data_IF_477132752366
#
_entry.id   IF_477132752366
#
_cell.length_a   1.000
_cell.length_b   1.000
_cell.length_c   1.000
_cell.angle_alpha   90.00
_cell.angle_beta   90.00
_cell.angle_gamma   90.00
#
_symmetry.space_group_name_H-M   'P 1'
#
loop_
_entity.id
_entity.type
_entity.pdbx_description
1 polymer ?
#
# COMPACT_ATOMS: atom_id res chain seq x y z
N UNK A 1 -6.78 22.74 -12.94
CA UNK A 1 -7.87 20.99 -12.99
C UNK A 1 -7.18 20.18 -11.61
N UNK A 2 -8.11 20.13 -10.71
CA UNK A 2 -7.38 19.38 -9.66
C UNK A 2 -6.79 17.87 -10.29
N UNK A 3 -5.56 17.08 -10.02
CA UNK A 3 -5.00 16.11 -10.25
C UNK A 3 -5.96 14.78 -10.31
N UNK A 4 -6.56 14.14 -11.26
CA UNK A 4 -7.93 13.18 -11.48
C UNK A 4 -7.13 11.84 -9.80
N UNK A 5 -8.06 11.61 -9.13
CA UNK A 5 -7.31 10.58 -8.50
C UNK A 5 -6.82 9.15 -8.74
N UNK A 6 -5.77 8.84 -8.53
CA UNK A 6 -5.27 7.21 -9.15
C UNK A 6 -6.37 6.38 -8.89
N UNK A 7 -6.62 5.07 -9.96
CA UNK A 7 -7.18 4.12 -9.33
C UNK A 7 -6.33 3.28 -8.74
N UNK A 8 -6.79 1.99 -7.81
CA UNK A 8 -6.03 1.29 -7.06
C UNK A 8 -5.17 0.47 -7.41
N UNK A 9 -5.51 0.38 -9.09
CA UNK A 9 -4.15 -0.14 -9.65
C UNK A 9 -2.94 0.57 -9.40
N UNK A 10 -3.46 1.97 -10.43
CA UNK A 10 -2.27 2.97 -10.68
C UNK A 10 -1.28 3.20 -9.46
N UNK A 11 -1.87 2.87 -7.99
CA UNK A 11 -1.16 3.12 -6.71
C UNK A 11 -0.75 1.44 -6.57
N UNK A 12 -1.50 0.62 -6.65
CA UNK A 12 -0.27 -0.48 -6.45
C UNK A 12 0.98 -0.83 -7.82
N UNK A 13 0.30 -0.60 -8.41
CA UNK A 13 2.03 -0.52 -9.55
C UNK A 13 2.67 0.80 -9.40
N UNK A 14 2.39 2.03 -8.78
CA UNK A 14 3.59 2.95 -8.43
C UNK A 14 4.68 2.13 -7.28
N UNK A 15 3.93 1.72 -6.59
CA UNK A 15 4.26 1.10 -5.01
C UNK A 15 5.22 -0.04 -5.43
N UNK A 16 4.72 -1.22 -6.30
CA UNK A 16 5.68 -2.26 -6.87
C UNK A 16 6.78 -1.30 -7.35
N UNK A 17 6.63 0.27 -8.48
CA UNK A 17 8.30 0.16 -9.17
C UNK A 17 9.21 0.54 -7.68
N UNK A 18 8.27 1.38 -6.46
CA UNK A 18 9.07 2.17 -5.50
C UNK A 18 9.60 0.93 -4.62
N UNK A 19 9.22 -0.25 -4.84
CA UNK A 19 10.06 -1.32 -3.85
C UNK A 19 11.15 -1.80 -4.45
N UNK A 20 10.86 -1.90 -5.96
CA UNK A 20 11.98 -1.92 -6.94
C UNK A 20 13.39 -1.14 -6.62
N UNK A 21 13.16 0.17 -6.84
CA UNK A 21 13.46 1.08 -6.50
C UNK A 21 14.52 1.09 -4.91
N UNK A 22 13.78 0.35 -4.07
CA UNK A 22 14.43 0.31 -2.73
C UNK A 22 15.47 -1.25 -2.58
N UNK A 23 14.85 -2.20 -3.41
CA UNK A 23 15.88 -3.15 -3.19
C UNK A 23 17.29 -2.96 -4.00
N UNK A 24 17.55 -1.75 -5.21
CA UNK A 24 18.77 -1.64 -5.53
C UNK A 24 19.06 -0.09 -4.31
N UNK A 25 18.92 -0.13 -3.50
CA UNK A 25 19.44 1.25 -2.49
C UNK A 25 20.28 0.04 -2.23
N UNK A 26 21.71 0.99 -1.91
CA UNK A 26 22.86 0.66 -2.13
C UNK A 26 23.56 0.78 -0.23
N UNK A 27 23.15 2.42 0.52
CA UNK A 27 22.90 2.49 1.51
C UNK A 27 22.10 1.20 2.50
N UNK A 28 22.47 0.54 3.14
CA UNK A 28 22.10 -0.45 3.97
C UNK A 28 20.95 0.31 4.91
N UNK A 29 21.04 1.07 5.54
CA UNK A 29 20.16 1.50 6.68
C UNK A 29 18.96 2.21 6.12
N UNK A 30 19.05 2.85 4.60
CA UNK A 30 17.86 3.37 3.95
C UNK A 30 17.30 2.54 2.87
N UNK A 31 17.67 0.98 2.35
CA UNK A 31 17.08 0.07 2.17
C UNK A 31 16.13 -0.48 3.11
N UNK A 32 16.81 -0.97 4.47
CA UNK A 32 16.33 -1.36 5.46
C UNK A 32 14.78 -0.95 5.24
N UNK A 33 14.62 0.60 5.84
CA UNK A 33 13.78 1.37 5.84
C UNK A 33 12.42 1.21 5.00
N UNK A 34 12.98 1.56 3.97
CA UNK A 34 12.24 1.45 2.97
C UNK A 34 11.73 -0.31 2.18
N UNK A 35 11.86 -1.01 2.79
CA UNK A 35 12.00 -2.42 3.10
C UNK A 35 10.90 -2.67 3.73
N UNK A 36 10.71 -1.80 5.11
CA UNK A 36 9.95 -1.91 6.51
C UNK A 36 8.74 -1.37 6.00
N UNK A 37 8.59 -0.32 4.94
CA UNK A 37 7.33 0.70 4.79
C UNK A 37 6.84 -0.33 3.64
N UNK A 38 7.71 -0.99 3.36
CA UNK A 38 6.77 -1.66 1.62
C UNK A 38 6.16 -3.35 2.36
N UNK A 39 6.74 -3.34 3.55
CA UNK A 39 5.90 -5.11 4.44
C UNK A 39 4.65 -4.32 4.80
N UNK A 40 5.17 -2.81 5.70
CA UNK A 40 3.78 -2.15 6.46
C UNK A 40 2.79 -1.93 5.12
N UNK A 41 2.96 -1.62 3.90
CA UNK A 41 2.06 -1.71 3.19
C UNK A 41 1.34 -2.77 2.80
N UNK A 42 2.12 -4.24 2.28
CA UNK A 42 1.14 -5.25 1.94
C UNK A 42 0.48 -5.72 3.19
N UNK A 43 0.44 -5.28 4.64
CA UNK A 43 0.29 -5.82 5.43
C UNK A 43 -1.25 -5.17 5.66
N UNK A 44 -1.22 -3.56 5.38
CA UNK A 44 -2.59 -2.83 5.28
C UNK A 44 -3.38 -3.61 4.08
N UNK A 45 -2.70 -3.63 3.05
CA UNK A 45 -3.62 -4.02 1.39
C UNK A 45 -4.31 -5.66 1.85
N UNK A 46 -3.20 -6.10 2.04
CA UNK A 46 -3.94 -7.57 2.70
C UNK A 46 -5.31 -7.44 3.84
N UNK A 47 -4.93 -7.11 4.90
CA UNK A 47 -5.86 -6.72 5.95
C UNK A 47 -7.12 -6.11 5.39
N UNK A 48 -7.36 -5.32 4.31
CA UNK A 48 -8.55 -4.54 3.99
C UNK A 48 -9.16 -5.43 2.68
N UNK A 49 -8.13 -6.43 2.28
CA UNK A 49 -8.94 -7.45 1.21
C UNK A 49 -9.39 -8.73 2.20
N UNK A 50 -8.85 -8.98 3.27
CA UNK A 50 -9.68 -9.82 4.32
C UNK A 50 -10.40 -9.20 4.79
N UNK A 51 -10.56 -8.03 4.85
CA UNK A 51 -12.20 -7.04 5.82
C UNK A 51 -12.61 -7.29 4.91
N UNK A 52 -13.05 -7.48 3.21
CA UNK A 52 -14.12 -7.86 2.22
C UNK A 52 -15.46 -7.61 2.75
N UNK A 53 -16.52 -7.39 2.33
CA UNK A 53 -17.91 -6.57 2.87
C UNK A 53 -18.09 -6.49 3.62
N UNK A 54 -17.70 -6.33 5.16
CA UNK A 54 -18.49 -6.96 6.13
C UNK A 54 -18.47 -6.02 7.48
N UNK A 55 -18.61 -4.90 6.98
CA UNK A 55 -19.74 -4.00 7.69
C UNK A 55 -20.48 -2.66 6.89
N UNK A 56 -21.29 -3.14 6.69
CA UNK A 56 -23.01 -2.95 6.61
C UNK A 56 -23.41 -3.39 7.92
N UNK A 57 -23.05 -2.17 9.03
CA UNK A 57 -23.84 -2.40 10.23
C UNK A 57 -25.37 -1.97 9.87
N UNK A 58 -26.14 -2.11 10.20
CA UNK A 58 -27.48 -2.10 10.17
C UNK A 58 -27.62 -1.13 11.34
N UNK A 59 -28.49 0.52 11.00
CA UNK A 59 -28.26 1.49 12.47
C UNK A 59 -29.08 0.80 13.58
N UNK A 60 -28.52 0.81 14.43
CA UNK A 60 -28.94 -0.13 15.71
C UNK A 60 -30.24 1.23 16.06
N UNK A 61 -31.58 0.61 16.37
CA UNK A 61 -33.03 1.58 16.74
C UNK A 61 -32.34 2.06 17.90
#
# INVERSE_FOLDING_TARGET
>A
MPPKPKTVNEISERISELIAEAIAETDDARRRGLLELADLWADIRRSRVAAGPATRQPARM
#
